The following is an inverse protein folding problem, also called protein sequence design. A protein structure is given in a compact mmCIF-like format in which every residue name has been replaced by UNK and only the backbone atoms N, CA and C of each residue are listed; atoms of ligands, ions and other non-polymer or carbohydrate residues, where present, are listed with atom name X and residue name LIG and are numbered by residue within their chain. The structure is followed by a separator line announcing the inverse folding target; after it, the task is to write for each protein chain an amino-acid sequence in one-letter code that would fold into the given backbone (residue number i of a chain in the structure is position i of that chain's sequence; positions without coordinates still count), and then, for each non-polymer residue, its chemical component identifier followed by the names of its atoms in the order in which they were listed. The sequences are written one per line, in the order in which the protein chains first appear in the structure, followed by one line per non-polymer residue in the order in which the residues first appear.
data_IF_590573008088
#
_entry.id   IF_590573008088
#
_cell.length_a   1.000
_cell.length_b   1.000
_cell.length_c   1.000
_cell.angle_alpha   90.00
_cell.angle_beta   90.00
_cell.angle_gamma   90.00
#
_symmetry.space_group_name_H-M   'P 1'
#
loop_
_entity.id
_entity.type
_entity.pdbx_description
1 polymer ?
#
# COMPACT_ATOMS: atom_id res chain seq x y z
N UNK A 1 26.37 -16.58 21.91
CA UNK A 1 26.27 -16.42 20.51
C UNK A 1 25.48 -15.40 20.15
N UNK A 2 25.77 -14.38 19.50
CA UNK A 2 24.70 -13.54 18.29
C UNK A 2 24.08 -14.46 17.33
N UNK A 3 23.06 -15.11 17.54
CA UNK A 3 22.25 -15.57 16.50
C UNK A 3 22.37 -14.32 15.54
N UNK A 4 22.86 -14.51 13.79
CA UNK A 4 22.63 -13.64 13.19
C UNK A 4 21.24 -13.28 12.49
N UNK A 5 20.99 -12.36 12.72
CA UNK A 5 19.72 -12.37 12.23
C UNK A 5 19.85 -12.46 10.62
N UNK A 6 18.62 -13.62 10.04
CA UNK A 6 18.72 -13.92 9.11
C UNK A 6 18.19 -12.52 8.08
N UNK A 7 19.25 -12.35 7.19
CA UNK A 7 18.55 -10.87 6.19
C UNK A 7 17.66 -11.06 5.29
N UNK A 8 16.68 -10.16 5.77
CA UNK A 8 15.22 -10.38 5.14
C UNK A 8 15.32 -9.89 3.93
N UNK A 9 14.64 -10.34 2.91
CA UNK A 9 14.99 -9.59 1.14
C UNK A 9 13.27 -9.07 1.41
N UNK A 10 13.90 -7.58 0.97
CA UNK A 10 12.54 -6.15 0.94
C UNK A 10 12.09 -6.31 -0.42
N UNK A 11 10.90 -7.11 -0.62
CA UNK A 11 9.47 -7.29 -1.56
C UNK A 11 8.51 -5.80 -1.73
N UNK A 12 8.51 -5.12 -2.64
CA UNK A 12 7.52 -4.43 -2.55
C UNK A 12 6.12 -5.10 -2.73
N UNK A 13 4.62 -4.30 -2.16
CA UNK A 13 3.56 -4.88 -2.43
C UNK A 13 2.76 -3.81 -2.69
N UNK A 14 2.03 -3.57 -3.61
CA UNK A 14 1.00 -2.97 -4.54
C UNK A 14 -0.45 -3.04 -3.80
N UNK A 15 -0.79 -1.92 -3.31
CA UNK A 15 -2.54 -2.05 -2.75
C UNK A 15 -3.04 -1.16 -4.01
N UNK A 16 -4.06 -1.89 -4.74
CA UNK A 16 -5.03 -1.29 -5.77
C UNK A 16 -6.46 -1.55 -5.21
N UNK A 17 -7.40 -0.35 -5.84
CA UNK A 17 -8.33 -0.46 -5.62
C UNK A 17 -9.00 -1.16 -7.36
N UNK A 18 -10.06 -2.47 -7.68
CA UNK A 18 -10.35 -2.40 -8.80
C UNK A 18 -11.46 -1.58 -9.05
N UNK A 19 -12.15 -2.47 -10.65
CA UNK A 19 -13.38 -1.55 -11.14
C UNK A 19 -14.47 -2.26 -10.25
N UNK A 20 -14.23 -3.38 -9.63
CA UNK A 20 -15.26 -4.24 -8.79
C UNK A 20 -15.10 -3.26 -7.44
N UNK A 21 -14.47 -2.59 -7.07
CA UNK A 21 -14.49 -1.48 -5.77
C UNK A 21 -13.78 -2.81 -4.59
N UNK A 22 -13.15 -4.40 -4.93
CA UNK A 22 -12.27 -4.67 -4.30
C UNK A 22 -10.92 -4.59 -4.24
N UNK A 23 -10.25 -4.51 -3.20
CA UNK A 23 -8.83 -4.41 -3.14
C UNK A 23 -8.27 -5.51 -3.28
N UNK A 24 -7.34 -5.19 -3.81
CA UNK A 24 -5.68 -6.37 -4.00
C UNK A 24 -4.55 -5.75 -3.77
N UNK A 25 -3.91 -6.58 -3.21
CA UNK A 25 -2.63 -6.51 -2.73
C UNK A 25 -1.67 -7.51 -3.37
N UNK A 26 -1.22 -7.11 -3.70
CA UNK A 26 -0.04 -7.98 -4.58
C UNK A 26 1.60 -8.07 -4.81
N UNK A 27 3.06 -8.41 -4.99
CA UNK A 27 3.96 -9.13 -4.54
C UNK A 27 4.16 -8.31 -6.42
N UNK A 28 5.37 -6.99 -5.99
CA UNK A 28 5.97 -6.58 -6.98
C UNK A 28 7.19 -7.14 -7.42
N UNK A 29 7.62 -8.43 -7.15
CA UNK A 29 8.68 -9.42 -7.65
C UNK A 29 8.66 -10.04 -8.35
N UNK A 30 9.28 -10.89 -9.82
CA UNK A 30 8.74 -11.83 -10.60
C UNK A 30 10.22 -12.42 -10.33
N UNK A 31 11.33 -12.55 -9.72
CA UNK A 31 12.37 -12.97 -9.54
C UNK A 31 11.99 -14.69 -9.08
N UNK A 32 11.05 -15.14 -8.13
CA UNK A 32 10.91 -16.15 -7.53
C UNK A 32 9.79 -17.19 -8.61
N UNK A 33 9.46 -18.36 -8.66
CA UNK A 33 9.09 -18.83 -8.84
C UNK A 33 7.72 -18.99 -8.41
N UNK A 34 7.10 -18.39 -7.72
CA UNK A 34 5.46 -18.25 -7.24
C UNK A 34 4.90 -16.69 -6.81
N UNK A 35 4.23 -16.63 -6.78
CA UNK A 35 3.33 -14.98 -6.47
C UNK A 35 2.40 -15.52 -5.22
N UNK A 36 2.82 -13.75 -4.95
CA UNK A 36 1.60 -13.92 -3.77
C UNK A 36 0.53 -12.74 -3.90
N UNK A 37 -0.70 -12.79 -3.48
CA UNK A 37 -1.96 -12.13 -3.79
C UNK A 37 -2.72 -12.18 -2.97
N UNK A 38 -3.52 -11.32 -2.26
CA UNK A 38 -4.31 -10.98 -1.65
C UNK A 38 -5.70 -9.84 -1.93
N UNK A 39 -6.55 -10.10 -1.31
CA UNK A 39 -8.11 -9.52 -1.65
C UNK A 39 -8.91 -9.35 -0.90
N UNK A 40 -9.67 -8.44 -0.91
CA UNK A 40 -10.32 -7.71 0.42
C UNK A 40 -11.48 -6.51 0.08
N UNK A 41 -12.52 -6.87 0.45
CA UNK A 41 -13.18 -5.61 0.42
C UNK A 41 -12.52 -3.71 0.95
N UNK A 42 -11.97 -4.19 2.34
CA UNK A 42 -10.69 -2.91 2.67
C UNK A 42 -9.37 -3.10 2.42
N UNK A 43 -8.28 -2.16 2.34
CA UNK A 43 -6.86 -2.22 1.83
C UNK A 43 -6.48 -3.29 2.79
N UNK A 44 -7.05 -3.30 4.40
CA UNK A 44 -6.62 -3.92 5.40
C UNK A 44 -6.98 -5.62 4.91
N UNK A 45 -8.22 -5.89 5.21
CA UNK A 45 -8.85 -6.96 4.10
C UNK A 45 -7.61 -7.81 3.09
N UNK A 46 -7.38 -7.13 2.50
CA UNK A 46 -6.29 -7.64 0.98
C UNK A 46 -4.94 -7.89 1.57
N UNK A 47 -4.66 -6.52 2.73
CA UNK A 47 -3.35 -7.03 3.07
C UNK A 47 -3.13 -8.52 4.07
N UNK A 48 -4.17 -8.64 4.92
CA UNK A 48 -4.30 -9.77 5.91
C UNK A 48 -4.67 -11.09 5.01
N UNK A 49 -5.06 -11.02 3.56
CA UNK A 49 -5.45 -11.90 2.74
C UNK A 49 -3.78 -12.19 2.14
N UNK A 50 -3.44 -11.57 1.80
CA UNK A 50 -2.10 -10.91 1.30
C UNK A 50 -1.02 -12.37 2.18
N UNK A 51 -0.84 -11.78 3.37
CA UNK A 51 -0.26 -12.41 4.55
C UNK A 51 -0.15 -14.07 4.85
N UNK A 52 -2.03 -14.47 4.67
CA UNK A 52 -2.40 -15.38 4.45
C UNK A 52 -1.81 -16.74 3.38
N UNK A 53 -2.09 -15.73 2.71
CA UNK A 53 -1.18 -16.32 0.74
C UNK A 53 0.34 -16.31 1.26
N UNK A 54 1.18 -15.82 2.23
CA UNK A 54 2.28 -15.96 2.62
C UNK A 54 2.76 -17.27 3.12
N UNK A 55 2.15 -17.37 4.19
CA UNK A 55 2.04 -18.32 5.24
C UNK A 55 1.76 -19.86 4.39
N UNK A 56 0.70 -19.79 3.79
CA UNK A 56 0.07 -20.65 2.75
C UNK A 56 1.50 -21.37 2.10
N UNK A 57 2.17 -20.31 1.05
CA UNK A 57 3.29 -20.34 0.42
C UNK A 57 4.25 -21.09 1.80
N UNK A 58 4.73 -20.93 2.42
CA UNK A 58 6.20 -21.10 3.42
C UNK A 58 5.37 -22.64 3.73
N UNK A 59 4.34 -23.11 4.37
CA UNK A 59 3.64 -24.03 4.67
C UNK A 59 3.89 -25.26 3.48
N UNK A 60 3.68 -24.68 2.23
CA UNK A 60 3.89 -25.63 0.81
C UNK A 60 5.41 -26.18 0.83
N UNK A 61 5.86 -24.99 0.49
CA UNK A 61 7.20 -25.28 0.61
C UNK A 61 8.25 -25.87 1.49
N UNK A 62 7.61 -26.28 3.01
CA UNK A 62 7.92 -26.86 3.61
C UNK A 62 7.68 -28.08 3.46
N UNK A 63 6.42 -28.24 3.45
CA UNK A 63 5.73 -29.97 2.54
C UNK A 63 6.68 -30.60 1.48
N UNK A 64 7.33 -29.83 0.24
CA UNK A 64 8.09 -30.07 -0.37
C UNK A 64 9.45 -30.41 -0.27
N UNK A 65 9.82 -30.07 1.60
CA UNK A 65 11.23 -30.34 1.46
C UNK A 65 11.92 -28.85 1.30
N UNK A 66 11.39 -28.12 1.20
CA UNK A 66 11.88 -26.68 0.60
C UNK A 66 12.08 -25.47 1.71
N UNK A 67 12.72 -24.98 1.67
CA UNK A 67 12.85 -23.55 2.77
C UNK A 67 12.03 -22.12 1.56
N UNK A 68 11.45 -21.69 2.30
CA UNK A 68 10.67 -20.52 1.66
C UNK A 68 11.71 -19.63 2.32
N UNK A 69 11.80 -18.55 1.08
CA UNK A 69 12.63 -17.16 1.58
C UNK A 69 12.02 -16.50 2.83
N UNK A 70 12.53 -16.03 3.46
CA UNK A 70 12.35 -14.86 4.72
C UNK A 70 11.97 -13.66 3.70
N UNK A 71 10.70 -13.10 3.57
CA UNK A 71 10.63 -11.69 3.42
C UNK A 71 9.98 -10.76 3.90
N UNK A 72 10.42 -9.68 3.77
CA UNK A 72 10.44 -8.26 4.58
C UNK A 72 9.25 -7.65 3.33
N UNK A 73 7.87 -6.99 3.29
CA UNK A 73 7.16 -6.62 2.65
C UNK A 73 7.02 -5.06 2.98
N UNK A 74 7.18 -4.00 2.00
CA UNK A 74 7.06 -2.51 2.33
C UNK A 74 5.96 -2.62 1.26
N UNK A 75 4.94 -2.07 2.12
CA UNK A 75 3.67 -1.75 1.21
C UNK A 75 3.21 -0.37 0.77
N UNK A 76 3.00 -0.54 -0.49
CA UNK A 76 2.59 0.71 -0.98
C UNK A 76 1.54 1.05 -1.48
N UNK A 77 1.02 2.13 -1.64
CA UNK A 77 -0.54 2.27 -2.35
C UNK A 77 -0.50 2.91 -3.77
N UNK A 78 -1.20 2.20 -4.72
CA UNK A 78 -1.71 3.03 -6.12
C UNK A 78 -1.64 4.56 -5.35
N UNK A 79 -1.65 5.37 -5.93
CA UNK A 79 -2.18 7.07 -5.42
C UNK A 79 -3.53 6.93 -6.40
N UNK A 80 -3.86 6.78 -7.31
CA UNK A 80 -4.93 6.97 -7.43
C UNK A 80 -6.61 6.23 -6.70
N UNK A 81 -6.47 5.48 -6.43
CA UNK A 81 -6.64 3.86 -5.28
C UNK A 81 -6.94 4.49 -3.96
N UNK A 82 -5.64 4.94 -3.80
CA UNK A 82 -5.80 6.18 -2.98
C UNK A 82 -7.11 7.07 -2.46
N UNK A 83 -6.52 8.00 -3.69
CA UNK A 83 -7.58 9.15 -4.04
C UNK A 83 -8.71 8.85 -3.80
N UNK A 84 -9.17 7.52 -4.33
CA UNK A 84 -10.40 7.37 -4.93
C UNK A 84 -11.19 6.64 -3.16
N UNK A 85 -10.43 5.77 -2.96
CA UNK A 85 -11.07 5.46 -1.53
C UNK A 85 -11.24 6.26 -0.13
N UNK A 86 -10.20 7.49 -0.09
CA UNK A 86 -10.09 8.31 0.84
C UNK A 86 -11.19 9.60 0.65
N UNK A 87 -11.75 9.44 -0.87
CA UNK A 87 -12.73 10.58 -1.50
C UNK A 87 -13.71 10.99 -0.59
N UNK A 88 -14.35 9.65 0.21
CA UNK A 88 -15.72 9.30 1.04
C UNK A 88 -14.78 10.24 2.69
N UNK A 89 -14.10 10.35 2.81
CA UNK A 89 -13.49 11.11 3.83
C UNK A 89 -12.66 12.29 3.77
N UNK A 90 -12.10 11.83 2.72
CA UNK A 90 -11.08 13.49 2.53
C UNK A 90 -11.55 14.14 1.46
N UNK A 91 -12.56 15.10 1.12
CA UNK A 91 -12.62 15.87 -0.01
C UNK A 91 -11.77 16.77 -0.81
N UNK A 92 -12.13 16.81 -1.61
CA UNK A 92 -10.75 17.15 -2.55
C UNK A 92 -10.07 18.64 -2.59
N UNK A 93 -10.86 19.38 -1.82
CA UNK A 93 -10.43 20.07 -1.63
C UNK A 93 -9.81 20.23 -0.17
N UNK A 94 -10.38 20.08 0.96
CA UNK A 94 -9.66 19.48 2.36
C UNK A 94 -8.09 18.77 1.57
N UNK A 95 -7.71 18.14 0.87
CA UNK A 95 -6.60 17.55 0.11
C UNK A 95 -6.12 18.27 -0.62
N UNK A 96 -6.72 19.40 -0.89
CA UNK A 96 -5.76 20.59 -1.81
C UNK A 96 -4.92 21.29 -0.97
N UNK A 97 -6.07 21.43 0.36
CA UNK A 97 -5.45 22.17 2.02
C UNK A 97 -4.13 21.15 2.36
N UNK A 98 -4.42 20.27 2.97
CA UNK A 98 -3.25 19.47 2.99
C UNK A 98 -1.86 19.08 2.34
N UNK A 99 -2.18 19.30 0.64
CA UNK A 99 -1.17 18.72 0.04
C UNK A 99 -0.77 19.83 -0.61
N UNK A 100 -1.29 21.01 -0.91
CA UNK A 100 -0.94 22.20 -1.36
C UNK A 100 -1.16 21.53 -3.45
N UNK A 101 -1.27 20.50 -3.12
CA UNK A 101 -1.77 20.31 -4.85
C UNK A 101 -3.42 20.71 -5.13
N UNK A 102 -3.85 21.57 -6.37
CA UNK A 102 -4.77 22.07 -6.91
C UNK A 102 -6.08 20.69 -6.94
N UNK A 103 -7.02 21.14 -6.43
CA UNK A 103 -8.09 20.18 -6.95
C UNK A 103 -8.39 19.23 -7.82
N UNK A 104 -8.42 20.03 -9.40
CA UNK A 104 -8.72 19.73 -10.20
C UNK A 104 -7.14 18.58 -11.04
N UNK A 105 -6.09 18.87 -10.38
CA UNK A 105 -5.11 18.21 -10.83
C UNK A 105 -5.23 16.58 -9.28
N UNK A 106 -5.73 16.95 -9.04
CA UNK A 106 -6.14 15.58 -7.34
C UNK A 106 -7.50 14.76 -8.46
N UNK A 107 -8.49 15.49 -9.35
CA UNK A 107 -8.87 14.54 -9.63
C UNK A 107 -8.64 14.21 -11.06
N UNK A 108 -7.67 14.66 -11.80
CA UNK A 108 -6.89 14.08 -12.75
C UNK A 108 -6.37 12.88 -12.42
N UNK A 109 -5.57 12.68 -10.80
CA UNK A 109 -4.79 11.22 -10.60
C UNK A 109 -5.41 10.58 -9.87
N UNK A 110 -6.82 10.72 -9.39
CA UNK A 110 -8.09 9.97 -8.58
C UNK A 110 -8.65 9.21 -10.06
N UNK A 111 -8.89 9.82 -10.84
CA UNK A 111 -9.94 9.13 -11.91
C UNK A 111 -8.45 8.59 -13.16
N UNK A 112 -7.41 8.64 -13.34
CA UNK A 112 -6.14 8.01 -13.86
C UNK A 112 -6.01 9.11 -15.29
N UNK A 113 -6.45 9.71 -15.02
CA UNK A 113 -6.52 10.70 -16.27
C UNK A 113 -5.06 10.99 -16.58
N UNK A 114 -3.88 11.43 -15.53
CA UNK A 114 -2.64 11.43 -15.13
C UNK A 114 -2.42 10.77 -14.24
N UNK A 115 -0.85 10.91 -14.91
CA UNK A 115 -0.09 9.84 -13.61
C UNK A 115 0.90 11.10 -13.08
N UNK A 116 0.96 11.26 -11.49
CA UNK A 116 1.89 12.29 -11.08
C UNK A 116 2.94 11.78 -11.10
N UNK A 117 4.15 13.00 -11.34
CA UNK A 117 5.87 12.64 -11.40
C UNK A 117 6.01 12.05 -9.99
N UNK A 118 7.45 11.14 -9.84
CA UNK A 118 7.45 11.06 -8.40
C UNK A 118 8.02 12.12 -7.27
N UNK A 119 8.68 12.81 -7.75
CA UNK A 119 8.51 14.01 -7.08
C UNK A 119 7.06 14.46 -6.50
N UNK A 120 5.99 14.71 -7.42
CA UNK A 120 4.96 15.04 -6.68
C UNK A 120 4.46 13.65 -5.64
N UNK A 121 4.39 12.70 -6.45
CA UNK A 121 3.82 11.45 -5.26
C UNK A 121 4.43 11.60 -3.73
N UNK A 122 5.14 11.79 -3.76
CA UNK A 122 6.62 12.26 -2.65
C UNK A 122 6.16 13.29 -1.98
N UNK A 123 5.85 14.50 -2.28
CA UNK A 123 5.37 15.46 -2.07
C UNK A 123 3.92 15.26 -1.14
N UNK A 124 2.87 14.83 -1.68
CA UNK A 124 1.89 14.12 -1.56
C UNK A 124 1.90 12.96 -0.06
N UNK A 125 2.48 12.17 0.26
CA UNK A 125 2.89 11.42 1.10
C UNK A 125 3.47 12.25 2.40
N UNK A 126 4.30 13.02 2.10
CA UNK A 126 4.96 13.77 3.16
C UNK A 126 4.01 14.60 3.50
N UNK A 127 2.97 15.60 3.11
CA UNK A 127 2.04 16.43 3.35
C UNK A 127 1.10 15.72 4.13
N UNK A 128 0.40 14.46 3.62
CA UNK A 128 -0.58 13.77 4.30
C UNK A 128 0.02 13.35 5.93
N UNK A 129 1.34 13.13 5.56
CA UNK A 129 1.98 12.32 6.88
C UNK A 129 2.04 13.40 8.11
N UNK A 130 2.37 14.89 7.45
CA UNK A 130 2.31 15.99 8.82
C UNK A 130 1.14 16.04 9.11
N UNK A 131 0.16 16.30 8.26
CA UNK A 131 -1.19 16.08 8.91
C UNK A 131 -1.99 15.20 10.12
N UNK A 132 -1.55 14.06 9.70
CA UNK A 132 -1.66 12.83 10.15
C UNK A 132 -0.95 13.46 12.23
N UNK A 133 0.16 13.86 11.64
CA UNK A 133 0.68 13.89 12.89
C UNK A 133 0.56 15.09 13.43
N UNK A 134 0.12 16.15 12.68
CA UNK A 134 -0.66 17.29 13.77
C UNK A 134 -2.01 16.86 13.79
N UNK A 135 -2.89 16.48 13.66
CA UNK A 135 -4.22 15.69 14.24
C UNK A 135 -3.59 14.96 15.30
N UNK A 136 -2.78 13.73 15.79
CA UNK A 136 -2.81 13.13 16.55
C UNK A 136 -2.13 14.18 17.65
N UNK A 137 -1.88 15.03 17.87
CA UNK A 137 -1.87 16.60 18.61
C UNK A 137 -3.08 17.44 19.36
N UNK A 138 -4.03 17.38 18.90
CA UNK A 138 -5.45 17.52 18.93
C UNK A 138 -5.78 17.09 20.04
N UNK A 139 -6.00 18.10 21.42
CA UNK A 139 -6.75 17.19 22.54
C UNK A 139 -8.01 18.11 22.44
N UNK A 140 -8.97 17.51 23.12
CA UNK A 140 -9.96 18.15 23.69
C UNK A 140 -10.13 18.32 24.96
N UNK A 141 -11.10 19.50 25.20
CA UNK A 141 -11.19 20.06 26.82
C UNK A 141 -12.63 19.31 27.30
#
# INVERSE_FOLDING_TARGET
MKTSEAIKKKVKVIIEKGNDNLFSAYMDYYEFDFGLSGFGKTAQEAINDFYECYEEEKNMQSREGKVAPELEFEIKYDLNSFLDYYAGILSKSGLEKITGINQKQLWHYSSGRRQPKSQTTKKIQERIHQFADDLRQVQFV
#
